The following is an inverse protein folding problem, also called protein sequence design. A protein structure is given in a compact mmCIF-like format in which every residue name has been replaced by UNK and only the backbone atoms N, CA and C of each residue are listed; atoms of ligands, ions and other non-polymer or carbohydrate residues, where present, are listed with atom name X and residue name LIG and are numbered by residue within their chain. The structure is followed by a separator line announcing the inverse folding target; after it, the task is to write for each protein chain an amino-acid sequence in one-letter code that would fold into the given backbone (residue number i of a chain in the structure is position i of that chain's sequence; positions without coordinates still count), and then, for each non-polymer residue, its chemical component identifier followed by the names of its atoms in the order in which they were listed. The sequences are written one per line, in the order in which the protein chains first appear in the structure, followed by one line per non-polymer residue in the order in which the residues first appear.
data_IF_279558627537
#
_entry.id   IF_279558627537
#
_cell.length_a   1.000
_cell.length_b   1.000
_cell.length_c   1.000
_cell.angle_alpha   90.00
_cell.angle_beta   90.00
_cell.angle_gamma   90.00
#
_symmetry.space_group_name_H-M   'P 1'
#
loop_
_entity.id
_entity.type
_entity.pdbx_description
1 polymer ?
#
# COMPACT_ATOMS: atom_id res chain seq x y z
N UNK A 1 -13.47 -31.96 -16.20
CA UNK A 1 -13.44 -30.45 -14.98
C UNK A 1 -12.78 -29.47 -15.51
N UNK A 2 -12.82 -28.42 -16.18
CA UNK A 2 -12.36 -27.29 -16.49
C UNK A 2 -12.27 -26.55 -15.74
N UNK A 3 -10.23 -26.45 -14.95
CA UNK A 3 -10.33 -25.71 -13.85
C UNK A 3 -10.45 -24.05 -14.31
N UNK A 4 -11.59 -23.60 -13.36
CA UNK A 4 -11.84 -22.35 -13.59
C UNK A 4 -10.67 -21.37 -13.60
N UNK A 5 -10.40 -20.33 -14.47
CA UNK A 5 -8.88 -19.75 -14.04
C UNK A 5 -8.58 -19.20 -13.05
N UNK A 6 -7.78 -18.90 -11.84
CA UNK A 6 -8.02 -18.01 -10.91
C UNK A 6 -8.28 -16.07 -11.28
N UNK A 7 -9.16 -15.73 -10.44
CA UNK A 7 -9.73 -14.44 -10.83
C UNK A 7 -8.12 -13.54 -11.41
N UNK A 8 -8.28 -12.82 -12.68
CA UNK A 8 -7.44 -11.56 -13.15
C UNK A 8 -7.20 -10.62 -11.92
N UNK A 9 -5.78 -10.36 -11.64
CA UNK A 9 -5.92 -9.14 -10.28
C UNK A 9 -6.02 -8.18 -11.11
N UNK A 10 -6.45 -7.05 -10.57
CA UNK A 10 -6.97 -5.43 -11.16
C UNK A 10 -5.53 -4.98 -11.95
N UNK A 11 -6.33 -4.67 -12.97
CA UNK A 11 -5.21 -3.67 -13.60
C UNK A 11 -4.25 -3.25 -12.97
N UNK A 12 -2.55 -3.22 -13.34
CA UNK A 12 -1.84 -2.31 -12.46
C UNK A 12 -1.96 -1.38 -11.87
N UNK A 13 -2.67 -0.58 -12.85
CA UNK A 13 -2.81 1.19 -12.15
C UNK A 13 -4.06 1.28 -11.11
N UNK A 14 -5.07 0.00 -11.55
CA UNK A 14 -6.18 0.08 -10.44
C UNK A 14 -5.75 -0.10 -8.68
N UNK A 15 -4.60 -1.17 -8.87
CA UNK A 15 -4.23 -2.04 -7.71
C UNK A 15 -3.30 -0.88 -6.93
N UNK A 16 -2.66 -0.23 -7.47
CA UNK A 16 -1.46 0.85 -6.96
C UNK A 16 -2.47 2.11 -6.75
N UNK A 17 -3.68 2.74 -7.34
CA UNK A 17 -4.54 3.73 -6.44
C UNK A 17 -4.90 2.86 -5.45
N UNK A 18 -5.82 2.15 -5.37
CA UNK A 18 -6.34 1.20 -4.33
C UNK A 18 -5.43 0.96 -2.95
N UNK A 19 -4.26 1.03 -3.62
CA UNK A 19 -3.05 0.80 -2.55
C UNK A 19 -2.54 2.01 -1.93
N UNK A 20 -3.09 3.18 -2.44
CA UNK A 20 -2.45 4.66 -2.04
C UNK A 20 -3.88 5.38 -1.58
N UNK A 21 -4.85 4.88 -1.80
CA UNK A 21 -6.07 5.47 -1.39
C UNK A 21 -6.51 5.02 0.03
N UNK A 22 -6.23 3.35 0.12
CA UNK A 22 -6.16 2.72 1.50
C UNK A 22 -5.29 2.86 2.39
N UNK A 23 -4.08 3.22 1.88
CA UNK A 23 -2.82 2.96 2.76
C UNK A 23 -2.59 1.61 3.57
N UNK A 24 -2.82 0.44 2.74
CA UNK A 24 -3.09 -0.97 3.50
C UNK A 24 -2.23 -2.24 2.62
N UNK A 25 -1.90 -2.51 2.27
CA UNK A 25 -1.46 -3.80 1.73
C UNK A 25 -2.67 -4.88 1.29
N UNK A 26 -3.02 -5.24 0.12
CA UNK A 26 -3.80 -6.14 -0.13
C UNK A 26 -3.37 -7.72 0.58
N UNK A 27 -4.17 -8.24 1.09
CA UNK A 27 -4.27 -9.95 1.75
C UNK A 27 -4.85 -10.66 0.74
N UNK A 28 -6.54 -10.39 0.64
CA UNK A 28 -7.20 -11.04 -0.07
C UNK A 28 -8.63 -10.71 -0.82
N UNK A 29 -8.66 -10.96 -2.01
CA UNK A 29 -9.51 -10.02 -2.82
C UNK A 29 -10.64 -11.08 -3.78
N UNK A 30 -12.18 -10.86 -3.61
CA UNK A 30 -13.34 -11.59 -4.29
C UNK A 30 -14.48 -11.49 -3.84
N UNK A 31 -15.25 -11.97 -4.79
CA UNK A 31 -16.50 -10.92 -4.75
C UNK A 31 -17.39 -11.80 -3.78
N UNK A 32 -18.23 -11.17 -2.99
CA UNK A 32 -18.53 -11.24 -1.59
C UNK A 32 -20.46 -10.80 -2.31
N UNK A 33 -21.30 -11.47 -1.20
CA UNK A 33 -22.55 -11.19 -1.00
C UNK A 33 -22.74 -10.39 0.08
N UNK A 34 -23.24 -9.25 0.75
CA UNK A 34 -22.63 -8.60 1.83
C UNK A 34 -24.47 -8.27 2.19
N UNK A 35 -24.63 -8.67 3.60
CA UNK A 35 -26.05 -7.90 4.39
C UNK A 35 -25.83 -7.05 5.69
N UNK A 36 -25.95 -6.15 5.53
CA UNK A 36 -25.79 -5.59 7.44
C UNK A 36 -27.99 -5.53 7.61
N UNK A 37 -27.75 -5.22 9.15
CA UNK A 37 -28.84 -5.37 9.69
C UNK A 37 -30.32 -4.02 8.83
N UNK A 38 -29.33 -3.01 8.57
CA UNK A 38 -29.82 -1.74 7.76
C UNK A 38 -30.41 -2.30 6.26
N UNK A 39 -30.18 -3.37 5.81
CA UNK A 39 -30.35 -3.65 4.75
C UNK A 39 -31.46 -4.96 4.49
N UNK A 40 -32.58 -5.31 3.88
CA UNK A 40 -33.68 -6.23 3.65
C UNK A 40 -32.52 -7.28 2.71
N UNK A 41 -31.95 -7.06 2.02
CA UNK A 41 -31.24 -7.85 0.92
C UNK A 41 -29.78 -8.19 0.78
N UNK A 42 -29.34 -9.11 -0.17
CA UNK A 42 -27.44 -9.24 -0.07
C UNK A 42 -27.00 -8.13 -1.05
N UNK A 43 -26.12 -7.78 -1.23
CA UNK A 43 -25.71 -6.71 -2.18
C UNK A 43 -24.09 -7.37 -2.65
N UNK A 44 -23.83 -7.13 -3.94
CA UNK A 44 -22.80 -7.73 -4.44
C UNK A 44 -21.90 -6.96 -4.93
N UNK A 45 -20.27 -7.09 -4.08
CA UNK A 45 -19.28 -6.45 -4.47
C UNK A 45 -18.02 -6.98 -4.46
N UNK A 46 -16.97 -6.70 -5.18
CA UNK A 46 -16.10 -7.07 -4.96
C UNK A 46 -15.66 -6.28 -3.86
N UNK A 47 -14.98 -7.67 -3.21
CA UNK A 47 -14.44 -7.15 -1.50
C UNK A 47 -13.00 -7.21 -1.36
N UNK A 48 -12.18 -6.11 -1.00
CA UNK A 48 -10.81 -6.15 -0.72
C UNK A 48 -10.48 -6.27 0.50
N UNK A 49 -9.88 -7.31 1.28
CA UNK A 49 -9.35 -7.43 2.69
C UNK A 49 -7.64 -7.10 2.46
N UNK A 50 -7.83 -5.70 3.29
CA UNK A 50 -6.43 -4.91 3.54
C UNK A 50 -6.30 -4.55 5.07
N UNK A 51 -5.41 -5.03 5.57
CA UNK A 51 -5.27 -4.82 7.02
C UNK A 51 -6.22 -5.94 7.68
N UNK A 52 -7.14 -4.98 8.99
CA UNK A 52 -8.25 -5.36 9.62
C UNK A 52 -9.57 -4.83 9.13
N UNK A 53 -9.41 -4.56 7.61
CA UNK A 53 -10.40 -3.65 6.86
C UNK A 53 -10.86 -4.35 6.18
N UNK A 54 -12.16 -4.89 5.54
CA UNK A 54 -12.81 -5.10 4.23
C UNK A 54 -13.31 -3.72 3.40
N UNK A 55 -13.10 -3.50 1.90
CA UNK A 55 -13.18 -2.14 1.50
C UNK A 55 -14.32 -2.96 0.13
N UNK A 56 -15.37 -2.66 0.13
CA UNK A 56 -16.51 -2.95 -0.74
C UNK A 56 -16.14 -2.16 -2.14
N UNK A 57 -15.98 -2.55 -3.45
CA UNK A 57 -16.51 -1.98 -4.22
C UNK A 57 -17.40 -2.46 -5.12
N UNK A 58 -18.11 -1.43 -6.27
CA UNK A 58 -19.10 -2.02 -7.23
C UNK A 58 -18.48 -2.64 -8.46
N UNK A 59 -17.49 -3.19 -8.69
CA UNK A 59 -16.94 -3.41 -9.32
C UNK A 59 -15.27 -3.77 -9.63
N UNK A 60 -14.20 -4.85 -10.06
CA UNK A 60 -13.11 -4.54 -9.71
C UNK A 60 -12.31 -3.44 -11.08
N UNK A 61 -12.93 -2.79 -11.49
CA UNK A 61 -12.48 -1.82 -12.07
C UNK A 61 -12.90 -0.32 -11.27
N UNK A 62 -13.58 -0.25 -10.52
CA UNK A 62 -13.77 1.14 -9.48
C UNK A 62 -12.23 1.24 -8.23
N UNK A 63 -11.88 2.60 -8.13
CA UNK A 63 -10.59 2.82 -7.61
C UNK A 63 -10.98 3.33 -6.64
N UNK A 64 -12.03 3.47 -6.71
CA UNK A 64 -13.16 4.18 -4.98
C UNK A 64 -13.99 2.81 -4.18
N UNK A 65 -13.67 2.65 -3.24
CA UNK A 65 -14.74 1.88 -2.74
C UNK A 65 -15.42 2.54 -2.27
N UNK A 66 -17.28 2.27 -2.42
CA UNK A 66 -18.62 2.52 -1.88
C UNK A 66 -18.44 2.79 -0.16
N UNK A 67 -17.83 0.95 0.15
CA UNK A 67 -18.03 1.18 1.49
C UNK A 67 -16.88 0.33 2.38
N UNK A 68 -17.11 0.35 3.67
CA UNK A 68 -16.02 -0.37 4.41
C UNK A 68 -16.14 -0.94 5.50
N UNK A 69 -15.49 -1.74 6.16
CA UNK A 69 -16.06 -2.79 7.47
C UNK A 69 -14.95 -3.22 8.60
N UNK A 70 -14.51 -1.96 9.53
CA UNK A 70 -13.50 -2.50 10.16
C UNK A 70 -13.80 -3.71 10.97
N UNK A 71 -12.62 -5.06 10.88
CA UNK A 71 -13.02 -6.04 11.68
C UNK A 71 -12.20 -6.18 12.81
N UNK A 72 -11.44 -4.94 13.23
CA UNK A 72 -10.09 -5.08 14.22
C UNK A 72 -10.63 -5.97 15.94
N UNK A 73 -12.05 -5.32 15.68
CA UNK A 73 -12.70 -6.05 17.10
C UNK A 73 -13.91 -6.89 17.14
N UNK A 74 -13.53 -7.81 16.08
CA UNK A 74 -14.48 -8.60 15.61
C UNK A 74 -14.47 -9.72 17.02
N UNK A 75 -15.61 -9.66 17.26
CA UNK A 75 -16.33 -10.49 18.80
C UNK A 75 -16.17 -12.38 18.35
N UNK A 76 -16.73 -12.42 17.16
CA UNK A 76 -16.29 -13.58 16.78
C UNK A 76 -17.06 -13.58 15.19
N UNK A 77 -16.76 -14.91 14.56
CA UNK A 77 -17.25 -15.29 13.23
C UNK A 77 -18.14 -16.70 13.51
N UNK A 78 -19.45 -16.44 13.33
CA UNK A 78 -20.20 -17.52 13.14
C UNK A 78 -20.61 -17.92 11.94
N UNK A 79 -20.54 -19.35 11.41
CA UNK A 79 -21.07 -19.87 10.28
C UNK A 79 -22.60 -20.49 10.64
N UNK A 80 -23.24 -19.97 9.33
CA UNK A 80 -24.89 -20.90 9.45
C UNK A 80 -24.82 -21.82 8.57
N UNK A 81 -25.08 -23.07 8.82
CA UNK A 81 -25.59 -23.97 8.06
C UNK A 81 -26.53 -24.36 7.05
N UNK A 82 -26.47 -23.71 6.46
CA UNK A 82 -27.18 -23.12 5.18
C UNK A 82 -27.45 -24.69 4.33
N UNK A 83 -29.02 -25.14 3.83
CA UNK A 83 -29.23 -25.70 3.25
C UNK A 83 -28.76 -25.95 1.71
N UNK A 84 -28.92 -24.62 1.10
CA UNK A 84 -28.13 -24.43 -0.10
C UNK A 84 -26.56 -24.72 -0.48
N UNK A 85 -26.55 -25.85 -0.59
CA UNK A 85 -25.40 -27.23 -0.54
C UNK A 85 -24.39 -26.26 -1.23
N UNK A 86 -23.96 -25.29 -1.71
CA UNK A 86 -23.12 -24.23 -2.43
C UNK A 86 -22.15 -23.39 -2.37
N UNK A 87 -22.56 -22.51 -1.36
CA UNK A 87 -22.29 -21.91 -0.67
C UNK A 87 -21.86 -21.63 1.18
N UNK A 88 -20.86 -20.90 1.06
CA UNK A 88 -20.77 -20.66 2.20
C UNK A 88 -21.35 -19.18 3.26
N UNK A 89 -22.12 -19.28 3.95
CA UNK A 89 -22.62 -18.18 4.70
C UNK A 89 -22.04 -18.19 6.57
N UNK A 90 -21.62 -16.51 6.66
CA UNK A 90 -21.05 -16.65 8.34
C UNK A 90 -21.44 -15.02 8.61
N UNK A 91 -21.72 -15.02 9.68
CA UNK A 91 -22.12 -13.54 10.48
C UNK A 91 -20.74 -13.52 11.09
N UNK A 92 -20.36 -11.57 10.72
CA UNK A 92 -19.44 -10.85 11.79
C UNK A 92 -19.99 -10.48 12.59
N UNK A 93 -19.88 -10.59 14.16
CA UNK A 93 -20.32 -10.44 15.03
C UNK A 93 -19.13 -9.23 15.51
N UNK A 94 -19.68 -7.67 15.14
CA UNK A 94 -18.97 -6.64 15.47
C UNK A 94 -19.79 -6.20 16.90
N UNK A 95 -18.66 -5.01 17.44
CA UNK A 95 -19.67 -4.74 18.95
C UNK A 95 -20.51 -3.52 18.72
N UNK A 96 -20.53 -3.15 17.72
CA UNK A 96 -21.34 -2.00 17.28
C UNK A 96 -22.46 -2.63 15.85
N UNK A 97 -22.11 -3.77 15.30
CA UNK A 97 -23.37 -3.97 14.61
C UNK A 97 -22.63 -5.29 13.83
N UNK A 98 -24.03 -5.84 13.19
CA UNK A 98 -23.91 -7.48 12.78
C UNK A 98 -23.53 -7.62 11.11
N UNK A 99 -22.90 -8.41 10.69
CA UNK A 99 -22.69 -8.38 9.32
C UNK A 99 -22.46 -9.93 8.89
N UNK A 100 -23.66 -10.04 8.00
CA UNK A 100 -23.88 -11.04 7.06
C UNK A 100 -23.24 -11.46 5.77
N UNK A 101 -22.61 -12.37 5.72
CA UNK A 101 -21.14 -12.46 4.08
C UNK A 101 -21.76 -13.89 3.87
N UNK A 102 -22.28 -14.22 2.25
CA UNK A 102 -22.20 -15.18 1.54
C UNK A 102 -21.25 -15.35 0.41
N UNK A 103 -20.62 -16.68 0.29
CA UNK A 103 -19.90 -16.41 -0.90
C UNK A 103 -20.20 -17.03 -2.50
N UNK A 104 -19.25 -17.34 -2.64
CA UNK A 104 -19.63 -17.50 -4.51
C UNK A 104 -20.04 -19.31 -4.37
N UNK A 105 -18.89 -19.72 -3.69
CA UNK A 105 -18.67 -21.12 -3.36
C UNK A 105 -18.10 -21.79 -2.25
N UNK A 106 -18.56 -22.64 -1.30
CA UNK A 106 -17.30 -23.10 -0.14
C UNK A 106 -16.42 -23.10 -0.11
N UNK A 107 -15.22 -23.43 -0.94
CA UNK A 107 -14.21 -23.18 -1.28
C UNK A 107 -13.66 -21.87 -0.72
N UNK A 108 -14.31 -20.99 -1.46
CA UNK A 108 -13.71 -19.12 -1.60
C UNK A 108 -14.62 -18.80 0.44
N UNK A 109 -15.77 -19.89 0.61
CA UNK A 109 -15.65 -19.48 1.62
C UNK A 109 -14.77 -19.83 3.07
N UNK A 110 -14.04 -20.67 2.97
CA UNK A 110 -13.08 -21.34 3.77
C UNK A 110 -11.93 -20.68 3.54
N UNK A 111 -11.39 -20.33 1.94
CA UNK A 111 -10.65 -19.18 2.21
C UNK A 111 -10.82 -17.63 3.09
N UNK A 112 -12.23 -16.94 2.50
CA UNK A 112 -12.36 -15.87 3.33
C UNK A 112 -12.92 -16.04 4.49
N UNK A 113 -13.34 -17.15 5.51
CA UNK A 113 -12.96 -17.32 7.13
C UNK A 113 -11.38 -17.53 7.03
N UNK A 114 -10.60 -17.99 6.62
CA UNK A 114 -9.21 -18.43 7.06
C UNK A 114 -8.48 -16.83 6.91
N UNK A 115 -8.63 -16.19 6.01
CA UNK A 115 -7.88 -14.97 5.88
C UNK A 115 -8.23 -13.67 6.96
N UNK A 116 -9.86 -14.19 7.16
CA UNK A 116 -10.98 -12.86 8.09
C UNK A 116 -10.21 -13.43 9.83
N UNK A 117 -10.11 -14.74 10.05
CA UNK A 117 -9.61 -15.02 11.25
C UNK A 117 -8.15 -14.89 11.46
N UNK A 118 -7.65 -15.38 10.19
CA UNK A 118 -5.75 -14.45 10.51
C UNK A 118 -5.47 -13.40 11.06
N UNK A 119 -6.11 -12.27 10.31
CA UNK A 119 -5.95 -10.96 10.42
C UNK A 119 -6.70 -10.66 12.05
N UNK A 120 -7.49 -10.96 12.24
CA UNK A 120 -8.26 -10.36 13.65
C UNK A 120 -7.77 -11.33 15.05
N UNK A 121 -7.89 -12.37 14.73
CA UNK A 121 -6.96 -13.83 15.42
C UNK A 121 -5.42 -13.28 15.79
N UNK A 122 -4.93 -12.78 14.78
CA UNK A 122 -3.58 -12.47 14.63
C UNK A 122 -2.64 -14.16 14.94
N UNK A 123 -3.55 -15.14 14.08
CA UNK A 123 -3.28 -16.42 14.52
C UNK A 123 -3.79 -17.40 13.04
N UNK A 124 -2.59 -18.20 12.32
CA UNK A 124 -3.67 -19.04 11.18
C UNK A 124 -4.13 -20.15 11.97
N UNK A 125 -5.75 -20.39 11.80
CA UNK A 125 -6.77 -21.29 12.07
C UNK A 125 -6.33 -22.86 11.79
N UNK A 126 -6.37 -23.49 12.58
CA UNK A 126 -6.40 -24.96 12.96
C UNK A 126 -7.05 -25.72 11.66
N UNK A 127 -8.38 -25.51 12.14
CA UNK A 127 -9.92 -26.08 11.46
C UNK A 127 -10.03 -26.38 10.26
N UNK A 128 -9.37 -25.15 9.48
CA UNK A 128 -9.51 -24.66 8.21
C UNK A 128 -9.27 -25.91 7.18
N UNK A 129 -10.29 -26.41 6.18
CA UNK A 129 -9.70 -27.07 5.17
C UNK A 129 -9.48 -26.55 3.80
N UNK A 130 -8.28 -25.84 3.93
CA UNK A 130 -7.10 -25.74 2.71
C UNK A 130 -6.56 -25.95 2.01
N UNK A 131 -5.77 -25.85 0.80
CA UNK A 131 -4.64 -26.49 0.27
C UNK A 131 -3.68 -26.13 1.02
N UNK A 132 -2.30 -26.23 1.07
CA UNK A 132 -0.95 -25.93 1.40
C UNK A 132 -1.01 -24.96 0.94
N UNK A 133 -1.68 -24.68 -0.19
CA UNK A 133 -0.54 -23.40 -1.33
C UNK A 133 -1.75 -22.31 -0.72
N UNK A 134 -2.61 -22.60 -0.08
CA UNK A 134 -3.45 -21.52 0.71
C UNK A 134 -3.40 -21.55 2.26
N UNK A 135 -2.97 -22.38 2.88
CA UNK A 135 -2.07 -22.04 4.17
C UNK A 135 -0.87 -21.15 4.26
N UNK A 136 -0.13 -21.41 3.51
CA UNK A 136 1.00 -20.55 2.98
C UNK A 136 0.65 -19.40 2.74
N UNK A 137 -0.28 -18.99 1.77
CA UNK A 137 -0.65 -17.25 1.72
C UNK A 137 -1.03 -16.96 3.16
N UNK A 138 -2.18 -18.03 3.75
CA UNK A 138 -2.40 -17.33 5.48
C UNK A 138 -1.24 -16.91 6.40
N UNK A 139 -0.24 -17.41 6.67
CA UNK A 139 1.29 -17.13 7.26
C UNK A 139 1.45 -16.12 6.52
N UNK A 140 1.74 -16.01 5.43
CA UNK A 140 2.02 -14.87 4.37
C UNK A 140 1.63 -13.31 5.32
N UNK A 141 0.26 -13.63 4.93
CA UNK A 141 -0.99 -12.65 5.41
C UNK A 141 -0.39 -12.47 7.56
N UNK A 142 -0.55 -13.62 8.14
CA UNK A 142 -0.73 -12.99 9.91
C UNK A 142 0.89 -12.80 9.73
N UNK A 143 2.19 -12.43 9.01
CA UNK A 143 2.98 -12.63 9.22
C UNK A 143 3.40 -10.49 8.63
N UNK A 144 2.94 -10.31 7.79
CA UNK A 144 2.12 -9.08 7.34
C UNK A 144 1.67 -8.72 8.05
N UNK A 145 0.47 -8.57 8.61
CA UNK A 145 -0.22 -7.94 9.69
C UNK A 145 -0.23 -7.62 10.97
N UNK A 146 0.89 -8.84 11.56
CA UNK A 146 1.82 -8.93 13.09
C UNK A 146 2.59 -7.79 12.37
N UNK A 147 3.70 -7.22 11.77
CA UNK A 147 4.43 -6.61 11.33
C UNK A 147 3.86 -4.65 11.22
N UNK A 148 2.31 -4.79 10.91
CA UNK A 148 1.98 -3.81 10.62
C UNK A 148 1.39 -3.44 12.28
N UNK A 149 0.99 -4.45 12.71
CA UNK A 149 0.11 -3.70 14.43
C UNK A 149 1.54 -2.87 15.12
N UNK A 150 2.67 -4.32 14.95
CA UNK A 150 3.82 -3.31 15.66
C UNK A 150 4.35 -1.87 15.16
N UNK A 151 4.05 -1.66 13.84
CA UNK A 151 4.61 -0.30 13.14
C UNK A 151 3.60 0.23 13.07
N UNK A 152 1.76 0.23 14.05
CA UNK A 152 1.19 0.98 14.49
C UNK A 152 0.97 1.69 15.93
N UNK A 153 1.53 0.06 16.46
CA UNK A 153 1.74 -0.02 18.11
C UNK A 153 3.10 1.38 18.39
N UNK A 154 3.67 1.26 17.95
CA UNK A 154 4.85 2.03 18.12
C UNK A 154 5.07 3.41 17.89
N UNK A 155 4.12 3.85 17.63
CA UNK A 155 3.58 5.74 17.67
C UNK A 155 2.62 6.18 18.21
N UNK A 156 2.83 5.25 19.64
CA UNK A 156 3.12 6.38 21.06
C UNK A 156 4.15 6.93 21.87
N UNK A 157 4.48 8.39 21.18
CA UNK A 157 5.86 9.29 21.91
C UNK A 157 6.21 8.16 23.22
N UNK A 158 7.59 8.47 22.89
CA UNK A 158 8.66 8.28 23.26
C UNK A 158 9.42 7.09 23.24
N UNK A 159 10.90 7.46 23.22
CA UNK A 159 12.42 6.91 23.00
C UNK A 159 12.78 6.82 24.56
N UNK A 160 13.51 6.12 24.73
CA UNK A 160 15.36 5.57 24.38
C UNK A 160 15.40 4.16 24.00
N UNK A 161 16.60 4.36 23.02
CA UNK A 161 17.38 3.14 22.95
C UNK A 161 18.00 1.74 23.63
N UNK A 162 17.38 1.18 22.79
CA UNK A 162 18.75 -0.04 23.23
C UNK A 162 18.81 -1.37 22.36
N UNK A 163 19.71 -0.89 21.29
CA UNK A 163 20.32 -2.05 21.09
C UNK A 163 20.04 -3.29 20.98
N UNK A 164 19.76 -4.03 19.59
CA UNK A 164 20.12 -5.22 19.56
C UNK A 164 20.28 -5.44 17.66
N UNK A 165 21.43 -6.21 17.80
CA UNK A 165 22.47 -6.66 16.49
C UNK A 165 21.83 -7.16 15.46
N UNK A 166 21.10 -6.74 13.95
CA UNK A 166 20.21 -6.86 13.27
C UNK A 166 20.24 -8.21 12.83
N UNK A 167 19.36 -9.10 12.73
CA UNK A 167 19.07 -10.51 11.39
C UNK A 167 18.66 -9.88 10.47
N UNK A 168 19.25 -10.50 9.29
CA UNK A 168 18.61 -10.40 8.06
C UNK A 168 17.50 -10.86 8.01
N UNK A 169 16.78 -10.02 7.64
CA UNK A 169 15.80 -9.83 6.47
C UNK A 169 14.21 -9.47 6.17
N UNK A 170 14.21 -8.51 4.93
CA UNK A 170 12.82 -7.49 4.83
C UNK A 170 12.22 -6.53 5.96
N UNK A 171 12.88 -5.63 5.58
CA UNK A 171 11.69 -4.22 6.20
C UNK A 171 11.94 -3.48 4.45
N UNK A 172 10.77 -3.70 3.94
CA UNK A 172 9.98 -2.54 3.09
C UNK A 172 8.57 -2.10 4.58
N UNK A 173 9.48 -1.18 5.08
CA UNK A 173 8.24 -0.41 6.37
C UNK A 173 8.40 0.52 5.62
N UNK A 174 7.12 1.68 5.21
CA UNK A 174 6.63 2.86 4.90
C UNK A 174 7.59 4.07 5.43
N UNK A 175 8.85 3.89 4.49
CA UNK A 175 10.09 5.32 4.56
C UNK A 175 9.13 6.17 3.92
N UNK A 176 9.14 7.49 4.66
CA UNK A 176 7.94 8.91 4.01
C UNK A 176 8.99 8.92 3.05
N UNK A 177 8.57 9.63 1.81
CA UNK A 177 8.93 9.67 0.76
C UNK A 177 9.08 11.07 0.52
N UNK A 178 10.23 11.39 -0.12
CA UNK A 178 10.90 13.30 0.00
C UNK A 178 9.32 13.92 -0.56
N UNK A 179 9.32 15.29 -0.61
CA UNK A 179 8.06 15.68 -1.53
C UNK A 179 7.88 15.99 -2.91
N UNK A 180 9.07 15.63 -3.27
CA UNK A 180 9.60 15.54 -5.02
C UNK A 180 8.89 14.42 -5.21
N UNK A 181 8.82 13.29 -4.54
CA UNK A 181 8.78 11.93 -5.01
C UNK A 181 7.51 11.79 -6.50
N UNK A 182 7.46 11.66 -7.20
CA UNK A 182 6.31 11.48 -8.18
C UNK A 182 6.38 9.62 -8.64
N UNK A 183 5.64 9.05 -8.56
CA UNK A 183 5.20 7.98 -9.65
C UNK A 183 4.97 8.15 -10.99
N UNK A 184 6.37 8.96 -11.71
CA UNK A 184 6.15 9.18 -12.87
C UNK A 184 7.57 8.28 -13.75
N UNK A 185 6.92 8.35 -15.37
CA UNK A 185 7.97 7.80 -16.07
C UNK A 185 9.18 8.67 -15.98
N UNK A 186 10.37 8.86 -16.92
CA UNK A 186 11.32 9.46 -17.57
C UNK A 186 10.38 10.28 -18.46
N UNK A 187 9.73 10.52 -19.44
CA UNK A 187 9.21 11.14 -20.26
C UNK A 187 8.41 12.34 -19.36
N UNK A 188 7.44 11.48 -18.60
CA UNK A 188 6.75 12.69 -17.83
C UNK A 188 7.54 13.35 -16.76
N UNK A 189 8.17 12.98 -16.26
CA UNK A 189 8.77 13.93 -15.13
C UNK A 189 9.95 15.07 -15.74
N UNK A 190 9.89 14.29 -17.15
CA UNK A 190 10.97 15.40 -18.28
C UNK A 190 9.84 17.05 -18.31
N UNK A 191 8.34 16.48 -19.10
CA UNK A 191 7.56 17.24 -19.29
C UNK A 191 7.08 18.09 -18.35
N UNK A 192 6.99 17.77 -17.02
CA UNK A 192 6.38 18.65 -15.56
C UNK A 192 7.79 19.36 -15.62
N UNK A 193 9.09 19.21 -15.62
CA UNK A 193 10.07 19.98 -15.04
C UNK A 193 10.22 21.20 -16.26
N UNK A 194 10.05 21.15 -17.61
CA UNK A 194 9.54 21.86 -18.42
C UNK A 194 8.42 22.44 -19.02
N UNK A 195 6.84 22.09 -18.03
CA UNK A 195 6.00 22.94 -18.69
C UNK A 195 5.88 23.71 -16.99
N UNK A 196 6.64 23.29 -16.04
CA UNK A 196 6.57 24.71 -14.81
C UNK A 196 8.09 24.77 -14.31
N UNK A 197 9.12 25.42 -14.75
CA UNK A 197 10.12 25.77 -14.13
C UNK A 197 10.01 26.54 -12.84
N UNK A 198 9.01 27.28 -12.62
CA UNK A 198 9.31 27.70 -11.27
C UNK A 198 8.69 27.02 -10.45
N UNK A 199 8.35 25.43 -10.37
CA UNK A 199 8.11 24.76 -9.02
C UNK A 199 9.02 24.23 -8.31
N UNK A 200 10.81 24.32 -8.84
CA UNK A 200 11.58 23.36 -8.85
C UNK A 200 11.94 22.94 -10.00
N UNK A 201 12.85 22.16 -9.71
CA UNK A 201 13.90 21.70 -11.19
C UNK A 201 14.39 20.14 -10.75
N UNK A 202 14.48 19.40 -9.94
CA UNK A 202 14.79 18.49 -9.30
C UNK A 202 13.38 17.00 -9.14
N UNK A 203 12.94 16.24 -9.68
CA UNK A 203 12.05 14.85 -9.26
C UNK A 203 12.61 14.11 -9.23
N UNK A 204 12.43 13.40 -7.73
CA UNK A 204 12.50 12.08 -7.44
C UNK A 204 11.39 11.16 -8.46
N UNK A 205 11.77 10.08 -9.09
CA UNK A 205 10.49 9.22 -9.50
C UNK A 205 11.45 7.77 -9.32
N UNK A 206 10.80 6.74 -9.49
CA UNK A 206 10.73 5.30 -10.16
C UNK A 206 11.81 4.98 -10.97
N UNK A 207 12.63 3.94 -10.69
CA UNK A 207 13.50 3.66 -11.91
C UNK A 207 13.12 2.74 -12.91
N UNK A 208 13.65 2.20 -14.03
CA UNK A 208 13.35 1.68 -14.90
C UNK A 208 13.20 -0.17 -14.51
N UNK A 209 13.88 -0.30 -13.48
CA UNK A 209 14.19 -1.36 -12.73
C UNK A 209 13.44 -1.51 -11.27
N UNK A 210 12.78 -2.26 -10.71
CA UNK A 210 11.30 -2.55 -10.11
C UNK A 210 12.32 -2.33 -8.06
N UNK A 211 13.24 -1.71 -8.27
CA UNK A 211 14.19 -1.75 -7.42
C UNK A 211 15.03 -0.56 -6.65
N UNK A 212 15.29 0.08 -7.93
CA UNK A 212 15.73 1.76 -8.24
C UNK A 212 15.09 3.12 -8.02
N UNK A 213 15.63 3.45 -7.81
CA UNK A 213 14.82 5.04 -8.23
C UNK A 213 15.95 5.82 -9.29
N UNK A 214 15.14 7.27 -9.41
CA UNK A 214 15.93 7.98 -10.66
C UNK A 214 15.64 9.30 -9.92
N UNK A 215 16.77 10.45 -9.77
CA UNK A 215 16.68 11.78 -9.98
C UNK A 215 16.56 12.41 -11.41
N UNK A 216 15.75 12.70 -11.81
CA UNK A 216 15.35 13.62 -13.00
C UNK A 216 15.63 15.47 -12.80
N UNK A 217 16.72 15.98 -12.72
CA UNK A 217 16.51 17.23 -12.71
C UNK A 217 16.49 18.41 -14.25
N UNK A 218 16.35 19.45 -14.20
CA UNK A 218 16.79 20.66 -15.34
C UNK A 218 17.82 21.45 -14.33
N UNK A 219 18.38 22.01 -15.84
CA UNK A 219 19.70 22.98 -15.63
C UNK A 219 19.49 23.62 -16.64
N UNK A 220 18.68 25.53 -15.73
CA UNK A 220 18.58 26.19 -16.59
C UNK A 220 19.77 27.00 -16.51
N UNK A 221 21.07 26.20 -17.64
CA UNK A 221 22.31 26.76 -17.98
C UNK A 221 21.83 27.63 -19.64
N UNK A 222 22.85 28.00 -20.11
CA UNK A 222 22.39 29.05 -21.54
C UNK A 222 21.77 28.28 -22.45
N UNK A 223 21.94 26.93 -22.23
CA UNK A 223 20.55 26.16 -23.05
C UNK A 223 20.09 25.04 -21.96
N UNK A 224 18.89 24.97 -21.66
CA UNK A 224 18.27 24.10 -20.63
C UNK A 224 18.31 22.93 -20.84
N UNK A 225 19.28 21.93 -20.18
CA UNK A 225 19.37 20.63 -19.95
C UNK A 225 18.89 19.54 -19.17
N UNK A 226 18.08 18.10 -19.82
CA UNK A 226 17.53 17.29 -18.74
C UNK A 226 18.86 16.61 -18.47
N UNK A 227 18.78 15.99 -17.00
CA UNK A 227 19.70 14.94 -16.45
C UNK A 227 19.20 13.76 -15.71
N UNK A 228 19.38 12.56 -16.06
CA UNK A 228 19.13 11.67 -15.20
C UNK A 228 20.42 10.99 -14.33
N UNK A 229 20.27 11.32 -12.98
CA UNK A 229 21.29 10.67 -12.16
C UNK A 229 20.13 9.22 -11.64
N UNK A 230 21.45 8.26 -11.61
CA UNK A 230 20.65 6.45 -11.32
C UNK A 230 20.34 6.42 -9.65
N UNK A 231 20.04 6.35 -8.73
CA UNK A 231 19.71 5.97 -7.65
C UNK A 231 19.99 4.34 -7.28
N UNK A 232 20.43 3.85 -6.61
CA UNK A 232 20.45 2.28 -6.05
C UNK A 232 20.36 2.12 -5.01
N UNK A 233 19.27 1.24 -4.57
CA UNK A 233 19.16 0.71 -3.09
C UNK A 233 20.41 -0.26 -2.99
N UNK A 234 21.36 -0.12 -1.84
CA UNK A 234 22.62 -0.98 -1.45
C UNK A 234 22.20 -1.17 0.00
N UNK A 235 21.72 -2.74 0.76
CA UNK A 235 21.34 -2.43 1.67
C UNK A 235 20.27 -1.88 2.41
N UNK A 236 20.52 -1.13 3.15
CA UNK A 236 19.54 0.16 4.03
C UNK A 236 19.94 1.38 3.55
N UNK A 237 20.89 1.61 2.79
CA UNK A 237 21.23 2.58 1.98
C UNK A 237 20.99 3.07 0.40
N UNK A 238 20.89 4.18 0.01
CA UNK A 238 20.78 4.42 -1.30
C UNK A 238 22.53 5.02 -1.87
N UNK A 239 23.02 4.59 -2.92
CA UNK A 239 23.98 4.50 -3.64
C UNK A 239 23.66 5.60 -5.19
N UNK A 240 24.41 6.99 -5.37
CA UNK A 240 23.86 7.78 -6.46
C UNK A 240 24.83 7.24 -7.03
N UNK A 241 24.55 6.99 -8.60
CA UNK A 241 25.61 6.63 -9.52
C UNK A 241 26.44 8.11 -10.02
N UNK A 242 27.66 8.56 -9.41
CA UNK A 242 28.48 9.38 -9.93
C UNK A 242 29.40 8.93 -10.49
N UNK A 243 30.56 9.92 -11.52
CA UNK A 243 31.92 9.32 -10.92
C UNK A 243 32.70 9.41 -9.84
N UNK A 244 32.48 10.13 -8.39
CA UNK A 244 32.74 9.32 -7.00
C UNK A 244 31.22 9.14 -6.60
N UNK A 245 30.81 7.72 -6.74
CA UNK A 245 29.97 7.50 -5.95
C UNK A 245 29.53 7.94 -4.40
N UNK A 246 27.68 8.54 -4.37
CA UNK A 246 27.66 8.52 -2.75
C UNK A 246 26.69 8.20 -2.22
N UNK A 247 27.04 7.54 -1.02
CA UNK A 247 26.41 6.82 -0.23
C UNK A 247 25.41 7.29 0.95
N UNK A 248 24.55 7.23 0.89
CA UNK A 248 23.47 8.09 1.70
C UNK A 248 22.35 6.89 2.58
N UNK A 249 21.58 7.49 3.86
CA UNK A 249 21.09 6.33 4.75
C UNK A 249 19.20 6.60 3.92
N UNK A 250 19.35 7.46 3.34
CA UNK A 250 18.09 7.68 3.09
C UNK A 250 17.36 8.11 1.96
N UNK A 251 16.46 8.01 0.83
CA UNK A 251 16.18 8.93 0.30
C UNK A 251 15.86 10.79 0.36
N UNK A 252 15.60 11.03 1.79
CA UNK A 252 15.81 12.13 2.50
C UNK A 252 17.38 13.13 1.67
N UNK A 253 18.23 12.34 2.44
CA UNK A 253 19.63 12.42 2.54
C UNK A 253 20.10 12.62 0.93
N UNK A 254 19.31 11.92 -0.19
CA UNK A 254 19.64 11.57 -1.57
C UNK A 254 19.55 13.46 -1.71
N UNK A 255 18.05 13.72 -1.80
CA UNK A 255 17.94 15.34 -2.16
C UNK A 255 18.77 16.30 -0.89
N UNK A 256 18.91 15.96 -0.05
CA UNK A 256 19.65 17.13 0.55
C UNK A 256 21.14 17.41 -0.04
N UNK A 257 21.88 16.14 -0.59
CA UNK A 257 22.81 16.09 -1.06
C UNK A 257 22.73 16.58 -2.43
N UNK A 258 21.61 16.60 -2.98
CA UNK A 258 21.85 17.76 -4.37
C UNK A 258 21.55 18.95 -4.34
N UNK A 259 20.62 19.13 -2.92
CA UNK A 259 20.68 20.46 -2.75
C UNK A 259 22.18 21.35 -2.02
N UNK A 260 22.51 20.32 -1.54
CA UNK A 260 23.89 21.41 -0.91
C UNK A 260 24.91 21.20 -1.81
N UNK A 261 25.08 20.30 -2.50
CA UNK A 261 26.19 20.30 -3.33
C UNK A 261 25.92 20.86 -4.78
N UNK A 262 24.73 21.16 -4.91
CA UNK A 262 24.70 22.69 -5.82
C UNK A 262 23.85 23.71 -5.45
N UNK A 263 24.41 23.97 -4.05
CA UNK A 263 24.53 25.69 -3.01
C UNK A 263 23.22 25.99 -3.40
N UNK A 264 21.48 25.12 -3.31
CA UNK A 264 20.33 25.32 -3.61
C UNK A 264 19.86 25.73 -4.84
N UNK A 265 20.69 25.56 -5.87
CA UNK A 265 20.45 25.78 -8.16
C UNK A 265 19.72 24.95 -8.12
N UNK A 266 19.37 23.22 -7.36
CA UNK A 266 18.35 22.48 -7.57
C UNK A 266 17.59 22.48 -6.34
N UNK A 267 16.06 22.41 -6.30
CA UNK A 267 15.44 23.07 -5.90
C UNK A 267 13.94 21.34 -5.82
N UNK A 268 13.92 20.77 -4.87
CA UNK A 268 12.62 19.43 -5.08
C UNK A 268 11.48 20.77 -6.01
N UNK A 269 11.29 19.92 -6.77
CA UNK A 269 10.20 20.18 -7.53
C UNK A 269 8.50 19.88 -7.19
N UNK A 270 7.67 20.74 -6.50
CA UNK A 270 6.65 20.54 -5.80
C UNK A 270 5.43 20.85 -6.56
N UNK A 271 4.76 20.36 -6.66
CA UNK A 271 3.64 20.41 -7.07
C UNK A 271 2.42 20.38 -6.17
N UNK A 272 1.49 21.64 -6.29
CA UNK A 272 0.12 21.69 -5.31
C UNK A 272 -0.88 21.44 -6.50
N UNK A 273 -1.63 20.19 -6.49
CA UNK A 273 -2.47 20.06 -6.43
C UNK A 273 -3.96 20.66 -6.04
N UNK A 274 -3.84 21.28 -5.22
CA UNK A 274 -4.93 22.05 -4.11
C UNK A 274 -4.91 22.97 -3.46
N UNK A 275 -5.70 24.21 -4.07
CA UNK A 275 -5.67 25.45 -3.46
C UNK A 275 -5.71 25.81 -1.52
N UNK A 276 -5.58 25.06 -1.22
CA UNK A 276 -5.78 24.69 0.11
C UNK A 276 -3.85 24.88 1.11
N UNK A 277 -2.80 24.95 0.61
CA UNK A 277 -1.66 25.26 1.44
C UNK A 277 -1.08 26.56 1.35
N UNK A 278 -2.23 27.62 1.00
CA UNK A 278 -1.39 28.87 0.67
C UNK A 278 -1.01 29.37 2.40
N UNK A 279 -0.95 28.65 3.86
CA UNK A 279 -1.10 29.50 4.66
C UNK A 279 0.25 28.89 5.82
N UNK A 280 0.72 27.62 5.45
CA UNK A 280 1.51 27.34 6.62
C UNK A 280 3.20 27.55 6.17
N UNK A 281 3.63 28.27 4.75
CA UNK A 281 5.18 28.50 4.53
C UNK A 281 5.20 30.43 4.99
N UNK A 282 4.39 30.81 5.98
CA UNK A 282 4.83 31.80 6.83
C UNK A 282 5.35 32.07 8.30
N UNK A 283 5.05 30.93 8.92
CA UNK A 283 5.66 30.53 10.13
C UNK A 283 6.86 29.92 10.79
N UNK A 284 7.54 29.90 10.00
CA UNK A 284 8.85 29.14 10.60
C UNK A 284 10.06 29.71 9.46
N UNK A 285 10.21 31.00 9.99
CA UNK A 285 11.50 31.79 9.24
C UNK A 285 12.47 31.97 8.67
#
# INVERSE_FOLDING_TARGET
MMAKKPPKPAPRRIFQERLKITALPLYFEGFLLVKRSEYQEYEHYWTELRGTTLFFYNDKKNTMYVDKLEIIDLTCLTEQNSTDNNCAKFTLVLPKEEVQLKTENTESGEEWRGFILTVTELSVPEDVSLLPGQVIRLHEVLEREKKRRIETEQLPSTSPEKEREPSEDYVDVLSPMPACFYTVSRKEATEMLEKNPSLGNMILRPGSDSRNFSITIRQDSDMPRIKHYKVTSVGKNYTIELEKPVTLPNLFSVIDYFMKETRGNLRPFIYSTDGTFGMFISLLY
#
